data_IF_521962456078
#
_entry.id   IF_521962456078
#
_cell.length_a   1.000
_cell.length_b   1.000
_cell.length_c   1.000
_cell.angle_alpha   90.00
_cell.angle_beta   90.00
_cell.angle_gamma   90.00
#
_symmetry.space_group_name_H-M   'P 1'
#
loop_
_entity.id
_entity.type
_entity.pdbx_description
1 polymer ?
#
# COMPACT_ATOMS: atom_id res chain seq x y z
N UNK A 1 31.07 -0.75 -8.68
CA UNK A 1 29.37 -0.08 -8.35
C UNK A 1 28.54 -0.74 -9.61
N UNK A 2 28.02 -1.48 -9.26
CA UNK A 2 26.36 -1.18 -10.44
C UNK A 2 25.85 -0.36 -10.14
N UNK A 3 25.68 0.05 -11.39
CA UNK A 3 24.75 1.75 -11.37
C UNK A 3 23.16 0.54 -11.37
N UNK A 4 22.17 0.87 -10.74
CA UNK A 4 20.97 0.42 -10.99
C UNK A 4 20.34 1.29 -11.31
N UNK A 5 19.60 0.80 -12.60
CA UNK A 5 18.71 1.90 -13.64
C UNK A 5 17.76 1.50 -13.82
N UNK A 6 16.52 2.03 -12.32
CA UNK A 6 15.34 1.15 -12.36
C UNK A 6 14.32 1.02 -13.46
N UNK A 7 14.50 1.83 -14.52
CA UNK A 7 13.53 2.45 -15.56
C UNK A 7 14.72 2.57 -17.13
N UNK A 8 14.37 1.37 -18.06
CA UNK A 8 14.24 1.26 -18.72
C UNK A 8 13.92 2.36 -19.79
N UNK A 9 12.40 2.31 -20.22
CA UNK A 9 11.82 3.06 -20.54
C UNK A 9 10.47 3.90 -20.38
N UNK A 10 9.62 4.87 -20.66
CA UNK A 10 8.63 5.24 -20.07
C UNK A 10 7.68 6.07 -21.29
N UNK A 11 6.62 4.93 -21.55
CA UNK A 11 5.41 5.74 -22.34
C UNK A 11 4.04 5.99 -21.48
N UNK A 12 3.91 7.45 -21.49
CA UNK A 12 2.69 7.60 -21.06
C UNK A 12 2.71 7.62 -19.22
N UNK A 13 1.70 6.56 -19.07
CA UNK A 13 2.04 6.02 -17.79
C UNK A 13 2.40 4.88 -17.56
N UNK A 14 3.17 4.09 -18.72
CA UNK A 14 4.00 3.21 -18.29
C UNK A 14 5.10 2.83 -18.23
N UNK A 15 5.54 2.31 -17.08
CA UNK A 15 7.01 2.27 -16.73
C UNK A 15 7.14 0.74 -17.17
N UNK A 16 8.96 0.90 -18.25
CA UNK A 16 9.57 -0.52 -18.56
C UNK A 16 10.40 -0.69 -17.75
N UNK A 17 10.95 -1.64 -16.86
CA UNK A 17 11.89 -1.86 -15.79
C UNK A 17 12.93 -2.46 -16.42
N UNK A 18 14.10 -2.54 -15.68
CA UNK A 18 15.06 -3.10 -16.18
C UNK A 18 14.93 -4.86 -16.32
N UNK A 19 14.36 -5.30 -15.18
CA UNK A 19 13.72 -6.54 -15.29
C UNK A 19 12.89 -6.97 -16.54
N UNK A 20 12.38 -5.82 -17.47
CA UNK A 20 11.55 -6.35 -18.13
C UNK A 20 9.77 -6.45 -18.14
N UNK A 21 9.63 -6.20 -16.66
CA UNK A 21 8.50 -5.85 -15.85
C UNK A 21 7.46 -4.45 -16.69
N UNK A 22 6.47 -4.76 -16.92
CA UNK A 22 5.15 -3.62 -17.59
C UNK A 22 4.64 -3.19 -16.65
N UNK A 23 4.93 -1.81 -15.71
CA UNK A 23 3.81 -1.61 -14.73
C UNK A 23 3.26 -0.14 -14.97
N UNK A 24 2.13 -0.30 -15.25
CA UNK A 24 0.94 0.74 -14.99
C UNK A 24 0.98 1.65 -13.75
N UNK A 25 0.81 2.96 -14.24
CA UNK A 25 1.33 3.99 -13.02
C UNK A 25 -0.07 4.57 -12.68
N UNK A 26 -0.49 4.85 -11.57
CA UNK A 26 -1.47 5.65 -11.37
C UNK A 26 -1.54 6.30 -9.73
N UNK A 27 -1.93 7.84 -9.95
CA UNK A 27 -2.23 8.01 -8.54
C UNK A 27 -3.54 8.16 -7.89
N UNK A 28 -3.72 7.94 -6.77
CA UNK A 28 -4.71 7.85 -6.09
C UNK A 28 -5.38 8.99 -5.13
N UNK A 29 -6.41 9.60 -5.51
CA UNK A 29 -7.33 10.48 -4.54
C UNK A 29 -7.94 9.44 -3.77
N UNK A 30 -7.73 9.19 -2.17
CA UNK A 30 -9.00 8.83 -1.30
C UNK A 30 -9.46 9.91 -0.77
N UNK A 31 -10.85 8.92 -0.21
CA UNK A 31 -11.72 10.19 1.00
C UNK A 31 -10.76 10.57 2.21
N UNK A 32 -11.41 11.47 2.78
CA UNK A 32 -10.65 11.90 3.66
C UNK A 32 -10.99 10.91 5.26
N UNK A 33 -10.07 11.04 5.75
CA UNK A 33 -9.82 10.15 7.31
C UNK A 33 -11.18 10.48 7.76
N UNK A 34 -12.04 9.73 8.84
CA UNK A 34 -12.71 9.92 9.75
C UNK A 34 -14.48 9.91 9.23
N UNK A 35 -14.59 10.18 7.60
CA UNK A 35 -16.00 10.26 6.95
C UNK A 35 -16.06 9.24 5.84
N UNK A 36 -15.71 8.17 6.56
CA UNK A 36 -16.23 6.61 5.83
C UNK A 36 -17.12 6.05 7.27
N UNK A 37 -18.35 5.69 6.92
CA UNK A 37 -19.02 4.51 7.95
C UNK A 37 -18.37 3.55 8.00
N UNK A 38 -19.09 2.48 8.59
CA UNK A 38 -18.63 0.79 8.03
C UNK A 38 -19.14 0.46 6.58
N UNK A 39 -20.26 0.63 6.44
CA UNK A 39 -20.92 0.37 5.19
C UNK A 39 -20.34 0.95 3.89
N UNK A 40 -19.29 1.88 4.46
CA UNK A 40 -18.61 2.53 2.94
C UNK A 40 -17.53 1.65 2.94
N UNK A 41 -16.76 1.10 4.29
CA UNK A 41 -15.44 0.16 4.08
C UNK A 41 -16.14 -0.72 3.67
N UNK A 42 -17.14 -1.61 3.92
CA UNK A 42 -17.68 -2.90 3.29
C UNK A 42 -17.60 -2.32 1.49
N UNK A 43 -18.35 -1.39 1.23
CA UNK A 43 -18.75 -1.14 0.26
C UNK A 43 -17.54 -0.49 -0.79
N UNK A 44 -16.24 0.08 -0.49
CA UNK A 44 -15.11 0.31 -0.38
C UNK A 44 -14.18 -1.42 -0.72
N UNK A 45 -14.74 -2.08 -0.24
CA UNK A 45 -13.53 -3.59 -0.57
C UNK A 45 -14.53 -4.44 -1.28
N UNK A 46 -16.01 -4.13 -1.44
CA UNK A 46 -16.41 -4.67 -2.45
C UNK A 46 -16.28 -4.40 -4.09
N UNK A 47 -15.82 -3.00 -4.34
CA UNK A 47 -15.49 -2.16 -5.22
C UNK A 47 -14.35 -2.96 -5.49
N UNK A 48 -13.75 -3.06 -4.42
CA UNK A 48 -12.16 -3.40 -5.11
C UNK A 48 -12.02 -4.61 -5.73
N UNK A 49 -12.50 -6.13 -4.48
CA UNK A 49 -12.67 -7.62 -5.11
C UNK A 49 -13.27 -7.16 -6.20
N UNK A 50 -14.40 -6.85 -6.79
CA UNK A 50 -14.98 -6.70 -8.09
C UNK A 50 -13.98 -6.27 -9.35
N UNK A 51 -13.38 -5.24 -8.94
CA UNK A 51 -12.36 -4.67 -9.81
C UNK A 51 -11.64 -5.31 -10.25
N UNK A 52 -10.88 -5.79 -8.80
CA UNK A 52 -9.66 -7.08 -8.81
C UNK A 52 -9.51 -8.33 -9.30
N UNK A 53 -10.61 -9.16 -8.82
CA UNK A 53 -10.92 -10.50 -9.38
C UNK A 53 -10.98 -10.77 -10.91
N UNK A 54 -11.03 -9.76 -11.72
CA UNK A 54 -11.11 -9.96 -13.22
C UNK A 54 -9.82 -9.98 -13.87
N UNK A 55 -8.81 -9.30 -13.23
CA UNK A 55 -7.25 -9.27 -13.67
C UNK A 55 -6.72 -10.65 -14.22
N UNK A 56 -6.17 -10.88 -15.14
CA UNK A 56 -5.13 -12.10 -15.30
C UNK A 56 -4.55 -12.69 -13.79
N UNK A 57 -4.86 -14.13 -14.67
CA UNK A 57 -3.68 -14.76 -13.09
C UNK A 57 -2.07 -13.95 -13.49
N UNK A 58 -1.59 -14.26 -12.36
CA UNK A 58 0.09 -13.44 -12.42
C UNK A 58 0.46 -12.25 -12.82
N UNK A 59 -0.87 -11.09 -12.45
CA UNK A 59 -0.29 -10.21 -12.38
C UNK A 59 -0.59 -9.43 -10.67
N UNK A 60 0.80 -9.03 -10.36
CA UNK A 60 0.97 -8.16 -9.61
C UNK A 60 0.30 -6.57 -9.12
N UNK A 61 -0.25 -6.57 -8.20
CA UNK A 61 -1.41 -5.18 -7.95
C UNK A 61 0.20 -4.42 -6.48
N UNK A 62 0.23 -3.28 -6.73
CA UNK A 62 1.02 -2.58 -5.47
C UNK A 62 0.22 -1.24 -5.67
N UNK A 63 -0.31 -1.57 -4.43
CA UNK A 63 -0.78 -0.14 -3.80
C UNK A 63 0.55 0.51 -2.75
N UNK A 64 0.76 1.45 -3.29
CA UNK A 64 1.96 2.53 -2.31
C UNK A 64 1.53 3.54 -1.88
N UNK A 65 1.63 4.00 -0.28
CA UNK A 65 1.19 5.00 0.09
C UNK A 65 2.71 5.19 0.69
N UNK A 66 2.88 6.59 -0.05
CA UNK A 66 3.61 7.43 0.53
C UNK A 66 3.86 8.38 1.64
N UNK A 67 4.10 8.39 2.96
CA UNK A 67 3.89 9.67 3.94
C UNK A 67 4.83 10.94 4.41
N UNK A 68 5.16 11.60 3.82
CA UNK A 68 6.20 12.73 4.14
C UNK A 68 6.26 13.67 4.60
N UNK A 69 6.96 13.66 5.76
CA UNK A 69 6.83 15.09 6.79
C UNK A 69 7.12 16.61 5.94
N UNK A 70 6.11 17.38 5.96
CA UNK A 70 6.96 18.72 5.05
C UNK A 70 6.40 19.97 5.62
N UNK A 71 6.90 21.07 5.42
CA UNK A 71 6.32 22.01 6.10
C UNK A 71 5.22 22.74 5.63
N UNK A 72 4.18 22.93 6.14
CA UNK A 72 2.77 23.79 6.05
C UNK A 72 2.71 25.23 5.31
N UNK A 73 2.37 25.22 4.11
CA UNK A 73 2.39 26.66 3.44
C UNK A 73 0.81 27.19 4.08
N UNK A 74 1.15 28.27 4.39
CA UNK A 74 -0.04 29.15 5.08
C UNK A 74 -0.58 29.89 3.74
N UNK A 75 -0.05 29.73 2.65
CA UNK A 75 -0.49 30.88 1.21
C UNK A 75 -1.72 30.88 0.83
N UNK A 76 -2.63 29.76 0.65
CA UNK A 76 -3.64 29.51 0.49
C UNK A 76 -4.48 30.20 1.76
N UNK A 77 -3.80 30.74 2.95
CA UNK A 77 -5.26 31.20 4.01
C UNK A 77 -5.53 32.70 3.18
N UNK A 78 -6.65 33.40 3.58
CA UNK A 78 -6.65 34.69 3.72
C UNK A 78 -5.71 35.20 4.52
N UNK A 79 -5.31 36.37 3.21
CA UNK A 79 -4.80 37.31 4.11
C UNK A 79 -4.94 38.88 4.05
N UNK A 80 -6.31 39.43 4.14
CA UNK A 80 -6.61 40.66 4.24
C UNK A 80 -6.65 41.74 5.36
N UNK A 81 -6.94 40.49 6.28
CA UNK A 81 -7.14 41.34 7.98
C UNK A 81 -5.87 40.97 8.64
N UNK A 82 -5.74 41.57 9.79
CA UNK A 82 -5.06 41.67 10.85
C UNK A 82 -4.71 40.46 11.57
N UNK A 83 -6.08 39.70 11.96
CA UNK A 83 -6.76 38.28 12.35
C UNK A 83 -6.28 37.25 11.69
N UNK A 84 -6.43 37.62 10.18
CA UNK A 84 -6.51 36.78 8.88
C UNK A 84 -4.01 36.69 9.03
N UNK A 85 -3.53 37.58 8.80
CA UNK A 85 -2.47 37.60 9.13
C UNK A 85 -1.80 37.20 10.22
N UNK A 86 -2.28 37.22 11.29
CA UNK A 86 -1.75 36.52 12.60
C UNK A 86 -2.06 34.75 12.74
N UNK A 87 -3.02 34.88 11.97
CA UNK A 87 -3.33 33.24 11.67
C UNK A 87 -2.53 32.29 10.57
N UNK A 88 -2.13 33.02 9.23
CA UNK A 88 -0.88 33.06 8.63
C UNK A 88 0.32 32.42 8.99
N UNK A 89 0.78 33.67 10.43
CA UNK A 89 2.05 33.65 10.54
C UNK A 89 2.08 32.48 11.65
N UNK A 90 0.61 32.16 12.73
CA UNK A 90 0.85 31.29 13.53
C UNK A 90 0.71 29.71 12.69
N UNK A 91 0.65 29.44 11.53
CA UNK A 91 0.68 27.91 10.84
C UNK A 91 1.55 28.15 10.15
N UNK A 92 2.14 29.32 9.35
CA UNK A 92 3.12 28.85 8.81
C UNK A 92 4.55 27.69 9.40
N UNK A 93 4.91 26.86 8.22
CA UNK A 93 5.96 26.42 8.95
C UNK A 93 5.93 25.05 9.60
N UNK A 94 4.83 24.35 10.31
CA UNK A 94 4.23 24.27 10.91
C UNK A 94 4.13 22.19 10.09
N UNK A 95 5.05 21.44 11.16
CA UNK A 95 4.83 20.05 10.39
C UNK A 95 3.78 19.83 10.06
N UNK A 96 3.54 19.14 9.19
CA UNK A 96 1.91 18.10 8.38
C UNK A 96 2.58 17.04 7.64
N UNK A 97 2.20 15.91 8.09
CA UNK A 97 2.10 14.33 7.33
C UNK A 97 1.56 14.83 5.89
N UNK A 98 1.98 14.56 4.65
CA UNK A 98 1.64 14.63 3.09
C UNK A 98 1.52 13.47 2.90
N UNK A 99 0.07 12.92 2.50
CA UNK A 99 0.42 11.10 2.21
C UNK A 99 0.17 11.52 0.27
N UNK A 100 1.17 10.72 -0.50
CA UNK A 100 0.61 10.61 -1.75
C UNK A 100 0.49 8.77 -2.00
N UNK A 101 -0.84 8.57 -2.51
CA UNK A 101 -1.39 7.26 -2.74
C UNK A 101 -0.94 6.80 -4.63
N UNK A 102 -0.15 5.84 -4.56
CA UNK A 102 0.06 5.41 -5.54
C UNK A 102 -0.55 3.95 -5.81
N UNK A 103 -0.69 3.66 -7.15
CA UNK A 103 -1.66 2.32 -7.54
C UNK A 103 -0.84 1.43 -8.64
N UNK A 104 -0.30 0.74 -8.64
CA UNK A 104 0.30 -0.22 -9.48
C UNK A 104 -0.03 -1.33 -10.11
N UNK A 105 0.02 -1.56 -11.43
CA UNK A 105 -0.41 -3.30 -11.97
C UNK A 105 0.70 -3.23 -12.48
N UNK A 106 1.12 -4.75 -12.67
CA UNK A 106 2.61 -5.00 -12.86
C UNK A 106 2.11 -6.29 -13.81
N UNK A 107 2.32 -6.31 -15.14
CA UNK A 107 2.70 -7.14 -16.04
C UNK A 107 4.42 -7.99 -16.15
N UNK A 108 4.40 -9.07 -15.13
CA UNK A 108 5.86 -10.00 -15.54
C UNK A 108 5.53 -11.12 -16.06
N UNK A 109 7.13 -10.86 -17.00
CA UNK A 109 7.13 -11.97 -17.62
C UNK A 109 7.64 -13.24 -16.53
N UNK A 110 8.00 -13.16 -15.35
CA UNK A 110 8.64 -15.02 -14.51
C UNK A 110 7.04 -14.90 -14.14
N UNK A 111 6.45 -15.81 -14.83
CA UNK A 111 5.73 -17.03 -14.40
C UNK A 111 5.49 -17.25 -13.06
N UNK A 112 6.97 -17.36 -12.50
CA UNK A 112 7.44 -17.95 -10.90
C UNK A 112 7.95 -16.67 -10.33
N UNK A 113 7.61 -16.20 -9.04
CA UNK A 113 8.89 -15.16 -8.50
C UNK A 113 9.34 -16.38 -7.80
N UNK A 114 10.34 -16.95 -8.28
CA UNK A 114 11.10 -17.44 -7.87
C UNK A 114 12.70 -17.12 -7.85
N UNK A 115 13.31 -16.48 -7.24
CA UNK A 115 14.87 -16.18 -7.31
C UNK A 115 16.09 -17.52 -7.42
N UNK A 116 15.41 -18.54 -7.86
CA UNK A 116 16.48 -19.57 -8.28
C UNK A 116 16.78 -19.23 -9.68
N UNK A 117 16.56 -17.69 -10.49
CA UNK A 117 16.97 -17.55 -12.03
C UNK A 117 18.09 -16.56 -11.68
N UNK A 118 17.92 -15.85 -10.98
CA UNK A 118 19.10 -14.82 -11.03
C UNK A 118 20.56 -16.10 -10.60
N UNK A 119 20.23 -17.25 -10.03
CA UNK A 119 21.78 -17.92 -9.85
C UNK A 119 22.03 -18.77 -10.59
N UNK A 120 20.99 -19.27 -11.91
CA UNK A 120 21.64 -20.01 -12.82
C UNK A 120 21.66 -19.51 -14.42
N UNK A 121 22.99 -19.04 -14.34
CA UNK A 121 23.01 -18.64 -15.81
C UNK A 121 22.75 -19.41 -17.37
N UNK A 122 22.42 -20.70 -16.96
CA UNK A 122 22.35 -21.71 -17.97
C UNK A 122 20.73 -21.75 -18.21
N UNK A 123 19.68 -20.94 -17.89
CA UNK A 123 18.64 -21.05 -18.23
C UNK A 123 18.21 -20.35 -19.15
N UNK A 124 17.71 -21.06 -20.05
CA UNK A 124 17.31 -20.24 -21.59
C UNK A 124 16.64 -19.13 -21.68
N UNK A 125 16.47 -18.18 -21.59
CA UNK A 125 15.19 -17.16 -21.76
C UNK A 125 13.90 -17.97 -22.40
N UNK A 126 12.93 -17.64 -21.97
CA UNK A 126 11.61 -17.91 -23.05
C UNK A 126 11.95 -17.14 -24.11
N UNK A 127 11.10 -18.06 -25.39
CA UNK A 127 11.52 -17.48 -26.29
C UNK A 127 9.95 -17.51 -26.96
N UNK A 128 9.51 -16.21 -26.40
CA UNK A 128 8.19 -15.48 -26.69
C UNK A 128 8.73 -14.90 -28.35
N UNK A 129 7.68 -14.92 -29.13
CA UNK A 129 7.48 -14.14 -30.31
C UNK A 129 7.16 -12.63 -30.11
N UNK A 130 7.53 -11.55 -30.59
CA UNK A 130 7.37 -10.38 -29.94
C UNK A 130 5.86 -9.80 -30.50
N UNK A 131 5.01 -10.56 -31.28
CA UNK A 131 3.47 -10.70 -31.36
C UNK A 131 2.91 -11.23 -30.37
N UNK A 132 3.11 -12.02 -29.76
CA UNK A 132 2.34 -12.73 -28.91
C UNK A 132 2.85 -11.65 -27.11
N UNK A 133 3.70 -10.93 -27.45
CA UNK A 133 3.92 -10.29 -26.38
C UNK A 133 3.22 -8.86 -26.39
N UNK A 134 2.83 -8.28 -27.51
CA UNK A 134 1.93 -7.34 -28.13
C UNK A 134 0.49 -7.28 -27.75
N UNK A 135 0.26 -8.74 -27.64
CA UNK A 135 -1.08 -9.30 -27.99
C UNK A 135 -1.71 -9.40 -26.08
N UNK A 136 -0.48 -9.71 -25.44
CA UNK A 136 -0.50 -9.99 -24.25
C UNK A 136 -0.38 -8.85 -23.48
N UNK A 137 0.45 -7.77 -23.82
CA UNK A 137 0.05 -6.15 -23.27
C UNK A 137 -0.94 -5.44 -23.95
N UNK A 138 -1.48 -5.65 -24.94
CA UNK A 138 -3.08 -4.95 -24.68
C UNK A 138 -3.79 -5.75 -24.44
N UNK A 139 -4.03 -7.02 -24.23
CA UNK A 139 -5.00 -7.47 -23.24
C UNK A 139 -4.70 -7.33 -21.49
N UNK A 140 -4.02 -7.36 -21.45
CA UNK A 140 -3.39 -6.80 -19.90
C UNK A 140 -3.56 -5.33 -19.60
N UNK A 141 -4.09 -4.21 -20.47
CA UNK A 141 -3.95 -2.87 -20.60
C UNK A 141 -5.57 -3.16 -20.59
N UNK A 142 -6.15 -3.68 -21.87
CA UNK A 142 -7.65 -3.19 -21.24
C UNK A 142 -7.81 -4.32 -20.16
N UNK A 143 -8.08 -4.89 -19.20
CA UNK A 143 -8.50 -5.39 -17.87
C UNK A 143 -7.92 -4.46 -17.18
N UNK A 144 -6.73 -4.10 -17.10
CA UNK A 144 -6.47 -2.67 -16.06
C UNK A 144 -7.65 -1.21 -16.20
N UNK A 145 -7.50 -0.92 -17.68
CA UNK A 145 -8.18 -0.09 -17.87
C UNK A 145 -9.63 -0.38 -17.46
N UNK A 146 -10.29 -1.63 -17.38
CA UNK A 146 -12.03 -1.97 -17.00
C UNK A 146 -11.57 -2.40 -15.61
N UNK A 147 -10.68 -2.05 -14.81
CA UNK A 147 -10.38 -2.50 -13.44
C UNK A 147 -10.73 -1.00 -12.84
N UNK A 148 -9.95 0.19 -12.93
CA UNK A 148 -9.77 1.40 -12.86
C UNK A 148 -10.74 2.13 -13.13
N UNK A 149 -11.46 1.81 -14.31
CA UNK A 149 -13.25 2.55 -14.61
C UNK A 149 -13.54 2.12 -13.71
N UNK A 150 -13.97 0.91 -13.17
CA UNK A 150 -14.83 0.17 -11.98
C UNK A 150 -14.34 0.39 -10.77
N UNK A 151 -12.99 1.06 -10.11
CA UNK A 151 -12.83 1.85 -9.01
C UNK A 151 -13.29 3.65 -8.97
N UNK A 152 -12.92 4.06 -10.06
CA UNK A 152 -13.74 5.66 -10.61
C UNK A 152 -14.87 5.60 -10.19
N UNK A 153 -16.13 5.03 -11.01
CA UNK A 153 -17.49 4.50 -11.05
C UNK A 153 -17.73 5.03 -9.45
N UNK A 154 -17.23 4.16 -8.20
CA UNK A 154 -17.96 4.31 -7.47
C UNK A 154 -17.91 5.37 -6.55
N UNK A 155 -16.89 6.75 -7.27
CA UNK A 155 -16.78 8.17 -7.05
C UNK A 155 -16.57 8.32 -5.30
N UNK A 156 -15.93 7.27 -4.76
CA UNK A 156 -15.40 7.46 -3.93
C UNK A 156 -13.96 7.48 -3.66
N UNK A 157 -13.08 6.95 -4.45
CA UNK A 157 -11.87 7.11 -4.74
C UNK A 157 -11.40 7.12 -6.46
N UNK A 158 -10.36 7.88 -7.00
CA UNK A 158 -10.46 8.13 -7.74
C UNK A 158 -9.04 8.03 -8.45
N UNK A 159 -8.59 6.83 -9.29
CA UNK A 159 -7.60 6.58 -10.01
C UNK A 159 -6.85 7.42 -11.52
N UNK A 160 -6.19 7.83 -11.24
CA UNK A 160 -5.43 8.81 -12.44
C UNK A 160 -4.08 8.24 -12.65
N UNK A 161 -4.04 8.20 -14.53
CA UNK A 161 -2.69 7.85 -14.83
C UNK A 161 -1.88 8.65 -14.25
N UNK A 162 -0.82 8.48 -14.15
CA UNK A 162 0.70 9.17 -13.73
C UNK A 162 1.29 9.95 -14.74
N UNK A 163 1.76 11.22 -15.11
CA UNK A 163 2.28 11.34 -15.90
C UNK A 163 4.15 11.12 -16.26
N UNK A 164 4.74 11.00 -17.06
CA UNK A 164 5.86 10.38 -17.24
C UNK A 164 7.14 11.49 -16.21
N UNK A 165 6.50 12.95 -16.03
CA UNK A 165 7.60 13.88 -15.23
C UNK A 165 7.25 13.70 -13.76
N UNK A 166 6.04 13.16 -13.39
CA UNK A 166 5.89 12.58 -11.86
C UNK A 166 6.14 11.20 -11.78
N UNK A 167 6.75 10.02 -12.74
CA UNK A 167 6.81 8.64 -12.56
C UNK A 167 8.52 8.41 -12.43
N UNK A 168 9.31 9.85 -13.27
CA UNK A 168 10.45 10.36 -13.08
C UNK A 168 10.74 10.70 -11.44
N UNK A 169 10.24 11.23 -11.03
CA UNK A 169 10.06 12.24 -9.97
C UNK A 169 10.19 11.20 -8.62
N UNK A 170 9.06 10.46 -8.56
CA UNK A 170 9.00 9.71 -7.77
C UNK A 170 10.05 8.67 -7.56
N UNK A 171 10.29 8.30 -8.85
CA UNK A 171 11.93 6.90 -8.68
C UNK A 171 12.95 7.90 -8.26
N UNK A 172 13.35 9.15 -8.61
CA UNK A 172 14.40 9.81 -7.84
C UNK A 172 14.34 10.02 -6.44
N UNK A 173 12.79 10.31 -5.86
CA UNK A 173 12.67 10.89 -4.59
C UNK A 173 13.12 9.41 -4.11
N UNK A 174 12.40 7.84 -4.35
CA UNK A 174 12.62 6.69 -3.88
C UNK A 174 14.09 6.29 -3.57
N UNK A 175 14.72 6.24 -4.83
CA UNK A 175 15.91 6.38 -4.58
C UNK A 175 17.38 7.40 -4.62
N UNK A 176 16.75 8.41 -4.53
CA UNK A 176 17.52 8.92 -3.67
C UNK A 176 17.55 9.44 -1.95
N UNK A 177 16.37 8.10 -1.51
CA UNK A 177 15.92 8.40 0.09
C UNK A 177 15.17 9.88 0.71
N UNK A 178 14.70 10.11 -0.11
CA UNK A 178 13.53 11.63 -0.04
C UNK A 178 14.55 12.50 0.91
N UNK A 179 16.12 12.63 0.10
CA UNK A 179 16.86 13.66 0.59
C UNK A 179 16.31 14.64 -0.48
N UNK A 180 16.65 15.88 -0.24
CA UNK A 180 16.69 17.40 -1.13
C UNK A 180 18.43 17.91 -1.41
N UNK A 181 19.19 17.03 -1.09
CA UNK A 181 20.20 16.88 -1.87
C UNK A 181 20.23 15.37 -3.10
N UNK A 182 20.75 15.76 -3.96
CA UNK A 182 21.24 14.24 -4.62
C UNK A 182 22.23 13.33 -4.54
N UNK A 183 21.81 12.61 -3.79
CA UNK A 183 22.72 11.16 -3.17
C UNK A 183 23.14 10.08 -4.09
N UNK A 184 24.49 10.09 -4.30
CA UNK A 184 24.91 8.58 -5.16
C UNK A 184 25.29 7.66 -4.64
N UNK A 185 25.04 7.30 -3.01
CA UNK A 185 25.00 5.87 -2.12
C UNK A 185 24.08 5.58 -1.70
N UNK A 186 23.76 4.32 -2.00
CA UNK A 186 23.34 3.36 -0.68
C UNK A 186 24.11 2.44 0.17
N UNK A 187 24.07 3.02 1.16
CA UNK A 187 25.59 2.21 1.81
C UNK A 187 24.57 1.06 2.69
N UNK A 188 25.26 0.20 2.58
CA UNK A 188 24.54 -1.10 3.06
C UNK A 188 25.49 -1.65 5.14
N UNK A 189 24.77 -1.43 6.23
CA UNK A 189 25.77 -2.11 7.05
C UNK A 189 25.09 -3.00 7.24
N UNK A 190 25.75 -4.01 8.74
CA UNK A 190 25.17 -4.98 9.29
C UNK A 190 24.53 -5.36 9.62
N UNK A 191 23.41 -4.20 9.99
CA UNK A 191 21.89 -4.18 10.16
C UNK A 191 20.98 -3.34 9.83
N UNK A 192 21.86 -2.15 8.87
CA UNK A 192 21.27 -1.08 8.06
C UNK A 192 21.37 -0.51 6.91
N UNK A 193 20.11 0.01 6.49
CA UNK A 193 20.66 0.87 5.33
C UNK A 193 20.23 2.44 5.27
N UNK A 194 21.63 3.00 4.42
CA UNK A 194 21.53 4.44 4.79
C UNK A 194 21.43 4.98 3.25
N UNK A 195 20.74 5.82 3.14
CA UNK A 195 20.75 6.63 1.70
C UNK A 195 20.72 7.85 1.96
N UNK A 196 21.87 8.48 1.31
CA UNK A 196 22.49 9.82 1.80
C UNK A 196 22.02 10.28 3.42
N UNK A 197 21.47 11.15 3.98
CA UNK A 197 21.14 11.41 5.50
C UNK A 197 20.44 10.95 6.16
N UNK A 198 19.85 9.82 5.34
CA UNK A 198 18.56 9.00 5.89
C UNK A 198 18.59 7.85 6.81
N UNK A 199 18.92 7.05 7.22
CA UNK A 199 18.72 5.73 7.92
C UNK A 199 17.74 5.26 7.43
N UNK A 200 17.49 3.78 7.14
CA UNK A 200 16.42 3.03 6.65
C UNK A 200 16.24 1.74 7.74
N UNK A 201 15.03 1.68 7.70
CA UNK A 201 14.51 0.08 8.39
C UNK A 201 13.27 -0.38 8.00
N UNK A 202 12.90 -0.86 8.11
CA UNK A 202 11.26 -1.66 7.64
C UNK A 202 11.16 -3.17 8.65
N UNK A 203 9.78 -3.11 8.46
CA UNK A 203 8.30 -4.46 8.93
C UNK A 203 7.72 -4.77 8.18
N UNK A 204 7.51 -5.96 7.98
CA UNK A 204 7.32 -6.68 7.27
C UNK A 204 5.86 -7.93 7.66
N UNK A 205 4.42 -8.01 7.22
CA UNK A 205 3.78 -8.87 7.01
C UNK A 205 3.71 -9.62 5.90
N UNK A 206 5.13 -10.70 6.16
CA UNK A 206 5.18 -11.60 4.97
C UNK A 206 4.88 -13.39 5.13
N UNK A 207 4.37 -13.65 6.04
CA UNK A 207 3.79 -15.03 6.42
C UNK A 207 2.35 -15.21 6.71
N UNK A 208 2.27 -16.35 6.91
CA UNK A 208 0.53 -16.36 7.81
C UNK A 208 0.45 -16.50 8.96
N UNK A 209 1.88 -16.68 9.13
CA UNK A 209 2.33 -16.62 11.03
C UNK A 209 2.27 -15.20 11.44
N UNK A 210 2.47 -14.26 10.98
CA UNK A 210 2.19 -12.88 10.90
C UNK A 210 0.87 -12.55 11.32
N UNK A 211 -0.04 -13.37 11.30
CA UNK A 211 -1.44 -12.79 11.58
C UNK A 211 -2.13 -13.77 13.04
N UNK A 212 -2.89 -13.07 13.99
CA UNK A 212 -2.94 -13.42 15.13
C UNK A 212 -4.29 -13.99 14.85
N UNK A 213 -5.93 -13.27 15.25
CA UNK A 213 -7.40 -13.66 14.79
C UNK A 213 -7.50 -13.43 13.73
N UNK A 214 -7.00 -12.75 13.10
CA UNK A 214 -7.76 -12.07 11.35
C UNK A 214 -7.74 -10.75 10.71
N UNK A 215 -8.15 -10.08 10.21
CA UNK A 215 -8.34 -9.12 9.29
C UNK A 215 -9.80 -8.54 9.10
N UNK A 216 -10.27 -7.58 9.30
CA UNK A 216 -11.55 -7.02 9.43
C UNK A 216 -11.41 -5.97 8.04
N UNK A 217 -12.31 -5.05 7.41
CA UNK A 217 -12.64 -4.44 6.61
C UNK A 217 -12.88 -2.86 6.98
N UNK A 218 -13.06 -2.59 8.58
CA UNK A 218 -12.78 -1.99 9.36
C UNK A 218 -12.76 -2.12 10.65
N UNK A 219 -12.32 -1.23 11.69
CA UNK A 219 -12.24 -1.47 13.00
C UNK A 219 -12.94 0.41 13.78
N UNK A 220 -13.27 0.05 14.91
CA UNK A 220 -13.58 1.16 15.77
C UNK A 220 -12.66 1.78 16.16
N UNK A 221 -12.43 3.16 15.63
CA UNK A 221 -11.49 3.89 16.96
C UNK A 221 -11.54 4.60 18.12
N UNK A 222 -11.49 4.10 18.90
CA UNK A 222 -11.91 3.98 20.09
C UNK A 222 -11.57 5.75 20.98
N UNK A 223 -10.60 5.97 20.47
CA UNK A 223 -10.16 7.43 20.56
C UNK A 223 -10.76 8.53 20.57
N UNK A 224 -12.01 8.87 19.39
CA UNK A 224 -12.70 9.27 18.87
C UNK A 224 -13.69 8.83 18.95
N UNK A 225 -14.32 7.85 19.55
CA UNK A 225 -15.97 7.15 19.41
C UNK A 225 -16.46 7.32 20.98
N UNK A 226 -17.66 7.71 20.91
CA UNK A 226 -18.29 8.01 22.14
C UNK A 226 -19.59 7.61 22.32
N UNK A 227 -20.45 7.51 23.13
CA UNK A 227 -21.87 6.82 23.14
C UNK A 227 -22.64 7.44 22.37
N UNK A 228 -22.39 8.78 21.74
CA UNK A 228 -23.18 9.11 20.63
C UNK A 228 -22.81 9.04 19.01
N UNK A 229 -21.57 8.57 19.06
CA UNK A 229 -21.13 8.60 17.77
C UNK A 229 -19.84 7.68 17.59
N UNK A 230 -19.61 6.98 16.53
CA UNK A 230 -19.18 5.84 16.24
C UNK A 230 -18.28 5.95 15.22
N UNK A 231 -16.09 6.45 15.66
CA UNK A 231 -15.75 6.24 14.30
C UNK A 231 -15.34 5.03 13.44
N UNK A 232 -15.13 5.32 12.40
CA UNK A 232 -14.65 3.90 11.99
C UNK A 232 -13.50 4.16 11.14
N UNK A 233 -12.19 3.09 11.39
CA UNK A 233 -11.28 3.41 10.21
C UNK A 233 -10.97 2.16 9.54
N UNK A 234 -10.53 2.28 8.44
CA UNK A 234 -9.96 1.18 7.89
C UNK A 234 -9.03 -0.05 8.71
N UNK A 235 -8.78 -1.42 8.68
CA UNK A 235 -8.01 -2.06 9.57
C UNK A 235 -6.79 -1.77 9.57
N UNK A 236 -5.72 -1.17 8.54
CA UNK A 236 -4.79 -0.99 8.77
C UNK A 236 -4.01 0.68 8.57
N UNK A 237 -5.86 1.56 8.78
CA UNK A 237 -5.16 3.17 8.36
C UNK A 237 -4.04 3.50 9.95
N UNK A 238 -4.10 3.01 10.87
CA UNK A 238 -3.26 3.43 11.80
C UNK A 238 -1.74 3.35 11.43
N UNK A 239 -1.15 2.46 10.77
CA UNK A 239 0.03 2.34 10.03
C UNK A 239 0.18 3.38 9.00
N UNK A 240 -1.02 4.15 8.46
CA UNK A 240 -0.64 5.46 7.61
C UNK A 240 -0.67 6.45 8.48
N UNK A 241 -1.91 7.27 8.74
CA UNK A 241 -2.07 8.41 9.50
C UNK A 241 -2.26 8.35 10.72
N UNK A 242 -1.94 6.73 12.16
CA UNK A 242 -1.81 7.00 13.00
C UNK A 242 -0.89 7.30 14.08
N UNK A 243 0.69 7.89 12.95
CA UNK A 243 1.52 8.21 13.30
C UNK A 243 2.29 9.65 12.16
N UNK A 244 3.05 10.72 12.72
CA UNK A 244 3.65 11.77 12.01
C UNK A 244 5.30 11.63 12.27
N UNK A 245 5.34 10.53 11.09
CA UNK A 245 6.55 10.44 11.05
C UNK A 245 6.77 10.12 9.01
N UNK A 246 7.82 10.28 8.71
CA UNK A 246 8.07 9.61 7.45
C UNK A 246 8.34 8.27 7.05
N UNK A 247 7.29 7.67 6.01
CA UNK A 247 6.96 6.00 6.37
C UNK A 247 6.66 6.22 4.65
N UNK A 248 6.97 4.61 4.33
CA UNK A 248 5.90 4.02 3.03
C UNK A 248 5.36 2.62 3.77
N UNK A 249 3.58 2.69 3.25
CA UNK A 249 3.09 1.59 3.46
C UNK A 249 3.00 0.83 2.22
N UNK A 250 3.67 -0.60 1.84
CA UNK A 250 3.43 -0.81 0.45
C UNK A 250 2.62 -2.36 0.78
N UNK A 251 1.35 -2.26 0.06
CA UNK A 251 0.95 -3.33 0.27
C UNK A 251 0.80 -4.04 -1.10
N UNK A 252 1.59 -5.07 -1.62
CA UNK A 252 1.42 -6.14 -2.85
C UNK A 252 0.55 -7.43 -2.66
N UNK A 253 -0.09 -7.39 -3.64
CA UNK A 253 -0.85 -8.47 -4.04
C UNK A 253 -0.60 -9.49 -5.42
N UNK A 254 -0.32 -10.69 -5.47
CA UNK A 254 -0.09 -11.21 -6.56
C UNK A 254 -1.42 -11.85 -6.53
N UNK A 255 -2.04 -12.25 -7.93
CA UNK A 255 -3.48 -12.87 -8.63
C UNK A 255 -2.67 -14.39 -9.18
N UNK A 256 -2.73 -15.22 -8.01
CA UNK A 256 -2.46 -16.65 -8.51
C UNK A 256 -3.67 -17.50 -9.34
N UNK A 257 -3.41 -18.68 -9.83
CA UNK A 257 -4.29 -19.39 -10.69
C UNK A 257 -4.76 -20.47 -9.73
N UNK A 258 -6.28 -20.45 -9.41
CA UNK A 258 -7.25 -20.86 -8.66
C UNK A 258 -6.56 -22.69 -8.94
N UNK A 259 -6.22 -22.96 -10.12
CA UNK A 259 -5.67 -24.36 -10.23
C UNK A 259 -5.07 -24.78 -9.73
N UNK A 260 -3.46 -23.99 -10.06
CA UNK A 260 -2.44 -24.80 -9.22
C UNK A 260 -2.45 -24.43 -7.84
N UNK A 261 -3.01 -23.50 -7.38
CA UNK A 261 -3.01 -23.54 -6.14
C UNK A 261 -4.21 -25.04 -5.21
N UNK A 262 -5.00 -25.35 -6.00
CA UNK A 262 -5.75 -26.49 -5.49
C UNK A 262 -5.24 -27.23 -5.49
N UNK A 263 -4.25 -27.40 -6.76
CA UNK A 263 -3.37 -29.10 -6.33
C UNK A 263 -2.13 -28.73 -5.76
N UNK A 264 -2.20 -27.74 -5.40
CA UNK A 264 -0.85 -27.97 -4.04
C UNK A 264 -0.88 -27.92 -2.76
N UNK A 265 -2.16 -27.28 -2.51
CA UNK A 265 -3.02 -27.19 -1.12
C UNK A 265 -3.51 -29.18 -1.14
N UNK A 266 -4.00 -29.61 -1.84
CA UNK A 266 -4.16 -31.21 -2.00
C UNK A 266 -3.20 -31.82 -1.46
N UNK A 267 -1.89 -31.52 -2.45
CA UNK A 267 -0.52 -32.34 -2.05
C UNK A 267 -0.29 -32.09 -1.01
N UNK A 268 -0.26 -30.78 -0.15
CA UNK A 268 0.02 -30.52 0.69
C UNK A 268 -0.74 -31.26 1.95
N UNK A 269 -1.87 -31.10 2.00
CA UNK A 269 -2.78 -31.66 2.99
C UNK A 269 -2.95 -33.16 3.16
N UNK A 270 -2.45 -34.06 2.07
CA UNK A 270 -1.79 -35.17 2.09
C UNK A 270 -0.40 -35.61 3.04
N UNK A 271 0.22 -34.60 2.24
CA UNK A 271 1.41 -34.83 3.62
C UNK A 271 1.51 -34.59 4.69
N UNK A 272 0.37 -33.41 5.09
CA UNK A 272 0.47 -33.35 6.82
C UNK A 272 -0.85 -33.97 7.55
N UNK A 273 -1.52 -35.14 6.74
CA UNK A 273 -1.86 -36.17 6.79
C UNK A 273 -1.20 -36.84 7.10
N UNK A 274 -0.02 -37.14 6.76
CA UNK A 274 0.72 -38.68 7.00
C UNK A 274 1.73 -38.22 8.33
N UNK A 275 1.88 -36.70 8.10
CA UNK A 275 2.69 -36.60 9.65
C UNK A 275 2.16 -36.06 10.81
N UNK A 276 0.72 -35.84 10.59
CA UNK A 276 -0.51 -35.44 12.00
C UNK A 276 0.02 -36.25 13.10
N UNK A 277 0.60 -37.61 12.80
CA UNK A 277 0.52 -38.09 14.06
C UNK A 277 2.01 -37.80 14.74
N UNK A 278 2.68 -36.93 14.48
CA UNK A 278 3.91 -36.41 15.08
C UNK A 278 4.09 -35.23 15.48
N UNK A 279 3.29 -34.24 15.81
CA UNK A 279 3.10 -33.00 16.15
C UNK A 279 1.62 -32.58 16.23
N UNK A 280 1.29 -31.61 17.48
CA UNK A 280 -0.11 -30.58 17.42
C UNK A 280 0.14 -29.56 16.70
N UNK A 281 1.07 -28.99 16.27
CA UNK A 281 1.60 -28.04 15.37
C UNK A 281 0.88 -28.21 13.69
N UNK A 282 1.49 -29.29 13.37
CA UNK A 282 0.83 -29.89 11.76
C UNK A 282 -0.43 -30.17 12.36
N UNK A 283 -1.49 -30.40 13.29
CA UNK A 283 -2.74 -30.70 13.10
C UNK A 283 -3.14 -29.36 13.01
N UNK A 284 -2.93 -27.97 13.50
CA UNK A 284 -3.24 -26.74 13.20
C UNK A 284 -3.18 -26.17 12.16
N UNK A 285 -2.15 -26.62 11.84
CA UNK A 285 -1.62 -26.07 9.77
C UNK A 285 -2.61 -26.80 8.64
N UNK A 286 -2.90 -28.04 9.16
CA UNK A 286 -3.45 -28.91 8.49
C UNK A 286 -5.09 -28.05 8.26
N UNK A 287 -5.63 -28.19 9.54
CA UNK A 287 -7.29 -27.58 9.90
C UNK A 287 -6.78 -26.21 9.25
N UNK A 288 -6.21 -25.56 9.00
CA UNK A 288 -5.84 -24.02 8.50
C UNK A 288 -6.10 -24.33 6.93
N UNK A 289 -5.31 -25.01 6.84
CA UNK A 289 -5.31 -25.70 4.99
C UNK A 289 -6.32 -26.38 4.37
N UNK A 290 -7.09 -26.99 5.18
CA UNK A 290 -8.03 -27.82 5.08
C UNK A 290 -9.75 -26.38 5.02
N UNK A 291 -9.11 -25.08 5.90
CA UNK A 291 -10.52 -24.02 5.86
C UNK A 291 -10.41 -23.50 4.40
N UNK A 292 -8.96 -23.46 3.97
CA UNK A 292 -8.42 -22.48 2.91
C UNK A 292 -8.86 -23.42 1.77
N UNK A 293 -8.63 -24.66 1.67
CA UNK A 293 -9.23 -25.60 0.61
C UNK A 293 -10.51 -25.28 0.20
N UNK A 294 -11.02 -26.02 1.58
CA UNK A 294 -13.14 -25.49 1.78
C UNK A 294 -13.32 -24.48 0.71
N UNK A 295 -12.57 -23.63 1.12
CA UNK A 295 -13.32 -21.81 0.58
C UNK A 295 -12.84 -21.68 -1.21
N UNK A 296 -11.58 -22.47 -1.44
CA UNK A 296 -11.31 -22.42 -2.84
C UNK A 296 -12.28 -23.33 -3.49
N UNK A 297 -13.05 -24.83 -3.09
CA UNK A 297 -13.64 -25.45 -3.41
C UNK A 297 -15.30 -25.10 -3.57
N UNK A 298 -15.71 -24.09 -2.40
CA UNK A 298 -16.99 -23.64 -2.12
C UNK A 298 -17.78 -22.12 -2.75
N UNK A 299 -16.45 -21.26 -2.65
CA UNK A 299 -16.59 -19.91 -3.72
C UNK A 299 -16.30 -20.03 -5.04
N UNK A 300 -16.56 -19.95 -5.86
CA UNK A 300 -16.04 -19.90 -7.68
C UNK A 300 -15.53 -18.61 -7.68
N UNK A 301 -15.89 -17.83 -6.67
CA UNK A 301 -15.50 -16.23 -6.96
C UNK A 301 -14.44 -16.03 -6.32
N UNK A 302 -14.12 -16.85 -5.34
CA UNK A 302 -12.82 -17.32 -4.94
C UNK A 302 -11.22 -16.65 -5.38
N UNK A 303 -10.21 -15.80 -4.98
CA UNK A 303 -9.36 -15.97 -5.69
C UNK A 303 -8.10 -16.18 -4.71
N UNK A 304 -7.68 -17.19 -5.22
CA UNK A 304 -5.98 -16.99 -4.03
C UNK A 304 -5.05 -15.69 -4.83
N UNK A 305 -4.40 -15.50 -3.81
CA UNK A 305 -3.17 -14.94 -3.84
C UNK A 305 -1.85 -14.99 -2.75
N UNK A 306 -0.57 -14.37 -3.24
CA UNK A 306 -0.13 -13.99 -2.52
C UNK A 306 0.44 -12.78 -2.08
N UNK A 307 0.36 -12.21 -0.86
CA UNK A 307 0.90 -11.43 -0.13
C UNK A 307 1.66 -10.72 0.15
N UNK A 308 1.85 -9.58 0.71
CA UNK A 308 2.62 -8.82 1.30
C UNK A 308 2.63 -7.61 1.75
N UNK A 309 2.23 -6.66 3.26
CA UNK A 309 2.54 -5.74 3.61
C UNK A 309 3.84 -5.24 4.45
N UNK A 310 4.75 -4.08 3.95
CA UNK A 310 5.44 -3.96 5.00
C UNK A 310 5.73 -2.78 4.67
N UNK A 311 5.95 -1.85 5.90
CA UNK A 311 6.55 -0.72 6.31
C UNK A 311 7.45 -0.26 6.25
N UNK A 312 8.37 0.68 5.13
CA UNK A 312 9.63 1.77 5.38
C UNK A 312 9.71 2.41 6.06
N UNK A 313 10.31 3.06 6.57
CA UNK A 313 10.58 4.24 7.45
C UNK A 313 12.13 4.90 7.41
N UNK A 314 11.95 5.86 7.78
CA UNK A 314 13.18 6.57 7.60
C UNK A 314 13.60 7.94 8.83
N UNK A 315 14.13 7.88 9.06
CA UNK A 315 14.87 9.46 10.36
C UNK A 315 16.38 9.49 9.60
N UNK A 316 16.64 10.93 10.11
CA UNK A 316 17.81 11.44 9.76
C UNK A 316 18.91 11.25 11.54
N UNK A 317 18.36 10.62 12.34
CA UNK A 317 19.03 10.03 13.64
C UNK A 317 18.47 8.94 13.53
N UNK A 318 19.70 8.23 13.92
CA UNK A 318 19.17 6.60 14.35
C UNK A 318 18.51 6.35 16.18
N UNK A 319 18.01 7.12 16.75
CA UNK A 319 17.36 7.72 17.98
C UNK A 319 15.57 7.69 17.43
N UNK A 320 15.68 8.76 16.46
CA UNK A 320 14.33 8.69 15.92
C UNK A 320 14.11 7.86 15.01
N UNK A 321 15.00 6.92 14.56
CA UNK A 321 14.13 5.71 13.85
C UNK A 321 14.35 4.89 14.38
N UNK A 322 14.80 4.66 15.72
CA UNK A 322 14.18 3.41 16.65
C UNK A 322 12.78 4.21 17.55
N UNK A 323 12.51 5.26 17.68
CA UNK A 323 11.05 5.65 18.26
C UNK A 323 10.15 5.57 17.14
N UNK A 324 10.55 5.57 15.87
CA UNK A 324 8.96 5.62 14.87
C UNK A 324 8.92 4.32 14.49
N UNK A 325 10.20 3.00 14.98
CA UNK A 325 10.11 1.99 14.91
C UNK A 325 9.26 1.39 16.09
N UNK A 326 9.31 1.48 16.99
CA UNK A 326 8.91 1.54 18.54
C UNK A 326 7.28 1.76 18.03
N UNK A 327 7.07 2.70 17.52
CA UNK A 327 5.32 3.60 16.90
C UNK A 327 4.58 2.31 16.28
N UNK A 328 5.18 2.03 15.36
CA UNK A 328 4.77 1.12 13.72
C UNK A 328 4.90 0.05 15.18
N UNK A 329 5.57 -0.61 15.33
CA UNK A 329 5.46 -1.93 16.19
C UNK A 329 4.06 -2.18 17.18
N UNK A 330 3.63 -0.61 17.98
CA UNK A 330 3.01 -0.75 18.92
C UNK A 330 1.27 -0.57 18.10
N UNK A 331 1.21 -0.18 16.78
CA UNK A 331 0.28 -0.07 15.64
C UNK A 331 -0.21 -1.82 15.47
N UNK A 332 1.06 -2.33 14.74
CA UNK A 332 1.16 -3.94 14.38
C UNK A 332 0.80 -4.54 15.46
N UNK A 333 0.67 -4.39 17.18
CA UNK A 333 0.17 -4.94 18.01
C UNK A 333 -1.40 -4.63 18.40
N UNK A 334 -1.38 -3.61 18.38
CA UNK A 334 -3.35 -3.47 18.36
C UNK A 334 -3.90 -3.81 17.51
N UNK A 335 -3.41 -4.33 15.98
CA UNK A 335 -4.28 -4.82 14.99
C UNK A 335 -4.16 -6.29 15.08
N UNK A 336 -3.51 -7.17 16.22
CA UNK A 336 -2.96 -8.65 16.55
C UNK A 336 -2.02 -9.12 15.03
N UNK A 337 -1.59 -8.32 15.20
CA UNK A 337 0.03 -8.32 13.39
C UNK A 337 1.20 -8.92 14.13
N UNK A 338 1.80 -9.87 14.12
CA UNK A 338 3.18 -10.22 14.29
C UNK A 338 4.44 -9.82 13.08
N UNK A 339 4.95 -8.61 13.15
CA UNK A 339 5.28 -8.12 11.58
C UNK A 339 6.97 -8.91 12.46
N UNK A 340 7.50 -9.59 10.99
CA UNK A 340 8.89 -10.03 10.28
C UNK A 340 9.51 -8.93 10.50
N UNK A 341 10.78 -8.93 10.96
CA UNK A 341 11.95 -7.63 11.10
C UNK A 341 13.69 -8.30 9.79
N UNK A 342 13.13 -7.72 8.99
CA UNK A 342 14.21 -7.57 7.87
C UNK A 342 15.28 -6.62 8.63
N UNK A 343 16.75 -7.81 8.50
CA UNK A 343 17.62 -7.03 8.64
C UNK A 343 19.40 -7.75 7.98
N UNK A 344 20.36 -6.27 7.65
CA UNK A 344 21.47 -6.55 6.67
C UNK A 344 20.93 -7.07 5.20
N UNK A 345 21.02 -7.83 4.50
CA UNK A 345 20.54 -7.83 2.77
C UNK A 345 19.20 -7.96 2.96
N UNK A 346 18.29 -8.76 4.06
CA UNK A 346 17.45 -8.90 4.11
C UNK A 346 16.42 -7.75 3.78
N UNK A 347 16.77 -6.54 4.69
CA UNK A 347 16.36 -5.21 4.78
C UNK A 347 16.85 -4.51 3.23
N UNK A 348 17.81 -4.72 3.07
CA UNK A 348 17.90 -3.85 1.48
C UNK A 348 17.31 -4.31 0.51
N UNK A 349 16.80 -5.65 0.47
CA UNK A 349 16.33 -6.69 -0.60
C UNK A 349 14.56 -5.75 -0.17
N UNK A 350 14.18 -5.80 0.99
CA UNK A 350 12.79 -5.02 0.99
C UNK A 350 13.18 -4.02 0.69
N UNK A 351 13.75 -3.01 1.27
CA UNK A 351 13.85 -1.23 0.48
C UNK A 351 14.29 -1.60 -0.80
N UNK A 352 14.85 -2.51 -1.70
CA UNK A 352 15.06 -2.28 -2.94
C UNK A 352 13.52 -2.41 -3.81
N UNK A 353 12.96 -3.93 -3.38
CA UNK A 353 12.06 -4.56 -4.02
C UNK A 353 10.67 -3.63 -4.03
N UNK A 354 10.66 -3.05 -2.52
CA UNK A 354 9.18 -1.89 -2.77
C UNK A 354 9.03 -1.23 -3.65
N UNK A 355 10.21 -0.96 -4.65
CA UNK A 355 10.23 -0.21 -5.50
C UNK A 355 9.11 -0.63 -7.03
N UNK A 356 7.99 0.57 -7.26
CA UNK A 356 7.33 -0.53 -8.28
C UNK A 356 7.80 -1.30 -9.33
N UNK A 357 9.22 -1.09 -10.22
CA UNK A 357 9.68 -1.67 -11.16
C UNK A 357 10.35 -3.03 -10.76
N UNK A 358 10.32 -3.33 -9.18
CA UNK A 358 10.85 -4.71 -8.38
C UNK A 358 10.58 -5.47 -7.77
N UNK A 359 9.22 -4.70 -7.79
CA UNK A 359 7.87 -6.15 -7.06
C UNK A 359 8.26 -7.18 -7.25
N UNK A 360 8.51 -7.73 -8.63
CA UNK A 360 8.60 -8.64 -9.38
C UNK A 360 9.51 -9.96 -8.75
N UNK A 361 10.83 -9.35 -7.93
CA UNK A 361 11.90 -9.71 -7.07
C UNK A 361 11.77 -10.50 -5.87
N UNK A 362 10.73 -10.13 -5.18
CA UNK A 362 10.19 -10.77 -4.23
C UNK A 362 10.16 -12.34 -4.12
N UNK A 363 10.61 -13.00 -3.21
CA UNK A 363 10.34 -14.17 -3.38
C UNK A 363 8.82 -14.93 -2.90
N UNK A 364 8.84 -16.35 -2.66
CA UNK A 364 7.54 -17.16 -2.29
C UNK A 364 7.60 -17.06 -1.21
N UNK A 365 9.17 -16.93 -0.59
CA UNK A 365 8.99 -16.89 1.39
C UNK A 365 8.53 -15.69 1.46
N UNK A 366 8.84 -14.32 0.91
CA UNK A 366 8.36 -13.07 1.18
C UNK A 366 7.07 -12.74 1.22
N UNK A 367 6.02 -13.86 0.90
CA UNK A 367 4.69 -13.57 0.39
C UNK A 367 3.72 -14.98 1.16
N UNK A 368 2.90 -13.77 2.22
CA UNK A 368 1.92 -15.19 2.63
C UNK A 368 1.01 -15.31 1.33
N UNK A 369 -0.05 -16.55 2.18
CA UNK A 369 -1.13 -17.00 1.05
C UNK A 369 -2.38 -16.89 1.73
N UNK A 370 -3.43 -15.91 0.73
CA UNK A 370 -4.29 -15.95 1.37
C UNK A 370 -5.80 -15.60 0.26
N UNK A 371 -6.66 -15.70 0.40
CA UNK A 371 -7.89 -14.99 -0.39
C UNK A 371 -7.85 -13.44 -0.48
N UNK A 372 -8.45 -13.88 -1.79
CA UNK A 372 -8.00 -12.14 -2.42
C UNK A 372 -9.06 -10.86 -0.89
N UNK A 373 -10.42 -11.32 -0.79
CA UNK A 373 -11.42 -10.50 0.12
C UNK A 373 -10.28 -10.26 1.04
N UNK A 374 -9.79 -11.45 1.65
CA UNK A 374 -8.59 -10.92 3.11
C UNK A 374 -7.61 -10.12 3.14
N UNK A 375 -6.92 -10.19 1.96
CA UNK A 375 -5.81 -9.21 1.46
C UNK A 375 -6.22 -7.43 1.20
N UNK A 376 -7.04 -7.66 0.80
CA UNK A 376 -8.12 -6.09 0.40
C UNK A 376 -8.05 -5.42 1.58
N UNK A 377 -8.34 -6.32 2.80
CA UNK A 377 -8.36 -5.81 4.19
C UNK A 377 -7.23 -4.97 4.64
N UNK A 378 -6.23 -5.41 4.21
CA UNK A 378 -4.85 -4.74 4.21
C UNK A 378 -4.70 -3.52 3.04
N UNK A 379 -5.66 -3.05 2.59
CA UNK A 379 -5.35 -1.88 1.89
C UNK A 379 -5.74 -0.35 2.81
N UNK A 380 -5.03 0.64 2.49
CA UNK A 380 -5.70 1.63 3.41
C UNK A 380 -6.47 2.55 2.49
N UNK A 381 -7.31 3.22 2.78
CA UNK A 381 -8.69 3.69 1.95
C UNK A 381 -8.97 4.95 2.45
N UNK A 382 -8.04 5.87 3.42
CA UNK A 382 -8.39 7.29 3.55
C UNK A 382 -7.04 8.10 3.39
N UNK A 383 -7.37 9.03 2.99
CA UNK A 383 -6.29 10.33 3.05
C UNK A 383 -6.70 11.71 4.17
N UNK A 384 -5.46 12.50 4.43
CA UNK A 384 -5.58 14.01 5.35
C UNK A 384 -6.69 14.53 5.17
N UNK A 385 -7.40 15.28 5.74
CA UNK A 385 -8.38 16.30 5.51
C UNK A 385 -8.03 17.18 4.43
N UNK A 386 -8.60 17.30 3.41
CA UNK A 386 -9.06 18.65 2.62
C UNK A 386 -9.77 19.76 2.98
N UNK A 387 -8.96 20.78 2.22
CA UNK A 387 -9.38 21.92 2.61
C UNK A 387 -9.89 22.53 1.35
N UNK A 388 -11.43 23.17 1.57
CA UNK A 388 -11.68 24.05 0.27
C UNK A 388 -10.81 25.15 0.00
N UNK A 389 -11.58 25.77 -1.15
CA UNK A 389 -10.87 27.43 -1.47
C UNK A 389 -11.63 28.05 -0.69
N UNK A 390 -12.58 28.29 0.55
CA UNK A 390 -13.37 29.10 1.15
C UNK A 390 -13.80 28.34 2.38
N UNK A 391 -14.76 29.12 3.12
CA UNK A 391 -15.38 28.37 4.26
C UNK A 391 -15.16 28.46 5.93
N UNK A 392 -15.78 27.79 6.47
CA UNK A 392 -15.05 28.11 7.94
C UNK A 392 -14.08 27.48 8.47
N UNK A 393 -13.22 28.30 8.86
CA UNK A 393 -11.81 27.70 9.46
C UNK A 393 -12.18 26.56 10.87
N UNK A 394 -10.98 25.54 10.25
CA UNK A 394 -11.39 24.63 11.00
C UNK A 394 -9.59 24.46 11.85
N UNK A 395 -9.90 23.82 13.04
CA UNK A 395 -8.16 23.23 12.86
C UNK A 395 -8.23 21.90 13.46
N UNK A 396 -7.69 21.48 12.16
CA UNK A 396 -7.31 19.74 12.65
C UNK A 396 -6.54 19.15 13.49
N UNK A 397 -7.73 17.87 14.01
CA UNK A 397 -7.08 16.99 15.36
C UNK A 397 -5.50 16.91 15.23
N UNK A 398 -5.73 16.33 13.89
CA UNK A 398 -4.35 15.43 14.27
C UNK A 398 -2.72 16.16 13.87
N UNK A 399 -2.97 17.05 13.10
CA UNK A 399 -1.72 17.96 12.78
C UNK A 399 -1.75 19.46 13.36
N UNK A 400 -2.93 19.72 14.01
CA UNK A 400 -3.03 21.11 14.36
C UNK A 400 -2.65 22.00 13.20
N UNK A 401 -3.49 21.66 12.27
CA UNK A 401 -3.11 22.71 11.36
C UNK A 401 -4.60 23.18 10.64
N UNK A 402 -4.52 24.50 9.62
CA UNK A 402 -6.00 25.17 9.37
C UNK A 402 -6.85 24.08 8.50
N UNK A 403 -7.82 23.86 8.45
CA UNK A 403 -8.89 23.35 7.56
C UNK A 403 -9.92 24.21 6.95
N UNK A 404 -10.29 24.51 5.89
CA UNK A 404 -11.21 24.87 5.44
C UNK A 404 -12.51 24.54 5.61
N UNK A 405 -13.41 24.65 5.26
CA UNK A 405 -14.74 23.50 4.90
C UNK A 405 -16.03 24.57 4.79
N UNK A 406 -16.15 24.47 3.02
CA UNK A 406 -17.23 25.19 2.49
C UNK A 406 -18.96 24.02 2.66
N UNK A 407 -19.42 24.31 4.18
CA UNK A 407 -20.63 23.52 4.49
C UNK A 407 -21.40 24.44 3.49
N UNK A 408 -21.32 25.00 3.32
CA UNK A 408 -22.99 25.75 2.34
C UNK A 408 -23.11 25.17 0.77
N UNK A 409 -21.84 24.65 0.66
CA UNK A 409 -22.19 24.62 -1.52
C UNK A 409 -22.81 23.40 -1.37
N UNK A 410 -23.78 23.23 -1.73
CA UNK A 410 -25.06 22.29 -1.97
C UNK A 410 -24.61 21.59 -2.61
N UNK A 411 -23.60 21.41 -4.01
CA UNK A 411 -22.93 20.71 -4.51
C UNK A 411 -22.14 19.14 -3.89
N UNK A 412 -21.49 19.75 -2.77
CA UNK A 412 -20.38 19.06 -1.55
C UNK A 412 -21.81 18.09 -1.05
N UNK A 413 -22.78 18.54 -0.85
CA UNK A 413 -23.95 17.80 0.21
C UNK A 413 -23.51 17.78 1.51
N UNK A 414 -22.70 18.54 1.70
CA UNK A 414 -22.14 17.98 3.55
C UNK A 414 -23.33 18.23 4.61
N UNK A 415 -24.36 19.16 4.28
CA UNK A 415 -25.54 19.47 5.05
C UNK A 415 -26.49 19.76 4.24
N UNK A 416 -27.67 18.85 4.80
CA UNK A 416 -29.01 18.79 4.41
C UNK A 416 -29.71 20.19 4.32
N UNK A 417 -29.30 20.64 5.19
CA UNK A 417 -30.26 22.46 5.16
C UNK A 417 -29.05 23.59 5.28
N UNK A 418 -28.87 24.02 4.82
CA UNK A 418 -28.00 25.47 5.30
C UNK A 418 -28.09 25.91 7.01
N UNK A 419 -28.66 25.03 7.98
CA UNK A 419 -28.34 25.75 9.13
C UNK A 419 -27.98 24.51 10.13
N UNK A 420 -26.61 24.80 10.70
CA UNK A 420 -26.53 23.78 11.39
C UNK A 420 -25.95 24.73 13.11
N UNK A 421 -25.94 23.74 14.20
CA UNK A 421 -25.94 24.15 15.58
C UNK A 421 -24.77 23.46 15.68
N UNK A 422 -23.92 24.11 16.81
CA UNK A 422 -22.57 23.54 17.40
C UNK A 422 -23.20 23.56 18.74
N UNK A 423 -22.88 22.45 19.63
CA UNK A 423 -23.46 22.45 21.34
C UNK A 423 -22.11 21.76 21.80
#
# INVERSE_FOLDING_TARGET
MQSIQPIVALEQHLLFSSNGDVVFCYQGELPELYSLSEKDYEALHACWFQALKTLPAGTIIHKQDVYQKESYSADALPNSSFLEQATKRHFEGRQQLTPHCYLFFILTKNKSISNARHLNPFQKAPKNTPQQLDDALLHFKAAVEDAIAFINNSRKMVFEPLKETAITQMTQAYFNGFNEAVTTDILLDKQRVTIGDHYFDALAVNSELCFGEGVQTSIINDTFTSDDFVFHQGFIEGLGLGFNENHIVNQIIVLDDKHKWRKLLDKKVDELKKSSNFGSQNKVVLTKIENILQQINTDETSRVIRGQLNVIFWAKHLKSLDAIKAKIKTEFKELDLLPYYPKGDALKHYILNSYCGFVSHFSDQDLYVTDLKHALCLLNHTTNYKSDSQGILFNDRLHNLPVLKDVWDARKKRIKARNFAIF
#
